data_IF_519280695812
#
_entry.id   IF_519280695812
#
_cell.length_a   1.000
_cell.length_b   1.000
_cell.length_c   1.000
_cell.angle_alpha   90.00
_cell.angle_beta   90.00
_cell.angle_gamma   90.00
#
_symmetry.space_group_name_H-M   'P 1'
#
loop_
_entity.id
_entity.type
_entity.pdbx_description
1 polymer ?
#
# COMPACT_ATOMS: atom_id res chain seq x y z
N UNK A 1 -15.00 -7.26 -15.71
CA UNK A 1 -14.15 -7.52 -14.89
C UNK A 1 -13.89 -6.32 -14.11
N UNK A 2 -13.81 -5.90 -12.87
CA UNK A 2 -13.88 -4.89 -11.79
C UNK A 2 -12.62 -3.99 -11.59
N UNK A 3 -12.71 -2.65 -11.40
CA UNK A 3 -11.44 -2.11 -11.35
C UNK A 3 -10.68 -2.72 -10.41
N UNK A 4 -9.19 -2.41 -10.06
CA UNK A 4 -8.41 -2.64 -9.10
C UNK A 4 -7.85 -1.35 -8.23
N UNK A 5 -8.37 -1.01 -6.93
CA UNK A 5 -7.86 0.34 -6.67
C UNK A 5 -6.48 -0.13 -5.62
N UNK A 6 -5.52 1.03 -5.64
CA UNK A 6 -3.96 0.86 -5.34
C UNK A 6 -3.83 2.37 -4.23
N UNK A 7 -2.80 1.76 -3.33
CA UNK A 7 -2.79 2.88 -2.68
C UNK A 7 -1.11 3.06 -2.95
N UNK A 8 -0.91 4.80 -2.91
CA UNK A 8 0.80 5.02 -2.93
C UNK A 8 1.38 5.17 -2.04
N UNK A 9 2.43 4.14 -1.17
CA UNK A 9 3.36 4.94 -0.36
C UNK A 9 4.30 5.22 -0.45
N UNK A 10 4.69 6.66 0.53
CA UNK A 10 5.76 7.05 -0.08
C UNK A 10 7.60 6.75 0.28
N UNK A 11 8.32 7.04 -0.35
CA UNK A 11 10.17 6.56 -0.26
C UNK A 11 10.12 6.54 1.44
N UNK A 12 9.58 7.57 1.87
CA UNK A 12 10.18 8.28 3.84
C UNK A 12 9.51 6.85 4.36
N UNK A 13 8.30 6.11 4.25
CA UNK A 13 8.19 5.01 5.18
C UNK A 13 9.14 3.71 5.54
N UNK A 14 9.34 3.74 7.20
CA UNK A 14 10.31 2.53 7.58
C UNK A 14 9.80 1.50 6.66
N UNK A 15 10.69 0.90 6.46
CA UNK A 15 10.18 -1.13 5.36
C UNK A 15 9.65 -1.72 6.94
N UNK A 16 10.24 -1.28 8.15
CA UNK A 16 9.99 -1.78 8.83
C UNK A 16 8.41 -1.70 9.11
N UNK A 17 7.44 -1.01 8.85
CA UNK A 17 6.38 -0.55 9.26
C UNK A 17 5.55 -0.86 7.79
N UNK A 18 5.92 -1.09 6.65
CA UNK A 18 5.05 -1.91 5.50
C UNK A 18 4.72 -3.03 5.42
N UNK A 19 4.10 -4.24 6.71
CA UNK A 19 3.51 -4.97 6.94
C UNK A 19 2.33 -4.33 7.65
N UNK A 20 2.55 -3.44 8.07
CA UNK A 20 1.53 -2.92 8.85
C UNK A 20 0.61 -2.09 8.36
N UNK A 21 1.03 -1.39 7.53
CA UNK A 21 0.34 -0.36 6.49
C UNK A 21 -0.31 -1.45 4.92
N UNK A 22 0.40 -2.73 4.88
CA UNK A 22 -0.22 -3.50 3.89
C UNK A 22 -1.51 -3.89 4.55
N UNK A 23 -1.36 -4.17 5.80
CA UNK A 23 -2.70 -4.70 6.53
C UNK A 23 -4.37 -3.70 6.42
N UNK A 24 -3.52 -2.25 6.67
CA UNK A 24 -4.20 -1.57 6.80
C UNK A 24 -5.15 -1.28 5.06
N UNK A 25 -4.33 -1.34 4.42
CA UNK A 25 -4.84 -1.07 3.12
C UNK A 25 -5.62 -2.34 2.63
N UNK A 26 -5.29 -3.53 2.74
CA UNK A 26 -6.14 -4.61 2.38
C UNK A 26 -7.53 -5.15 3.26
N UNK A 27 -7.54 -4.19 4.88
CA UNK A 27 -8.65 -3.87 5.42
C UNK A 27 -9.62 -2.56 5.19
N UNK A 28 -9.03 -1.86 4.31
CA UNK A 28 -9.51 -0.65 3.66
C UNK A 28 -10.14 -1.11 2.21
N UNK A 29 -10.26 -2.22 1.99
CA UNK A 29 -10.01 -2.60 0.44
C UNK A 29 -9.42 -2.19 -0.67
N UNK A 30 -8.43 -2.06 -0.10
CA UNK A 30 -7.26 -1.52 -1.79
C UNK A 30 -6.96 -3.05 -2.19
N UNK A 31 -6.60 -3.25 -3.72
CA UNK A 31 -6.36 -4.45 -4.43
C UNK A 31 -4.54 -4.61 -4.59
N UNK A 32 -4.08 -3.48 -4.09
CA UNK A 32 -2.85 -3.48 -4.15
C UNK A 32 -1.95 -2.22 -3.74
N UNK A 33 -0.25 -2.40 -3.35
CA UNK A 33 0.03 -1.46 -2.39
C UNK A 33 1.25 -1.42 -3.54
N UNK A 34 1.61 0.36 -3.54
CA UNK A 34 2.61 0.92 -4.48
C UNK A 34 3.55 1.39 -3.68
N UNK A 35 5.10 1.55 -4.18
CA UNK A 35 6.25 1.61 -3.38
C UNK A 35 6.61 2.96 -3.98
N UNK A 36 6.66 4.05 -3.93
CA UNK A 36 7.40 5.14 -4.31
C UNK A 36 8.75 5.01 -3.99
N UNK A 37 10.08 4.77 -5.42
CA UNK A 37 11.07 5.43 -5.40
C UNK A 37 11.48 6.93 -5.22
N UNK A 38 12.30 7.00 -4.81
CA UNK A 38 12.66 8.60 -5.42
C UNK A 38 13.55 8.70 -6.27
#
# INVERSE_FOLDING_TARGET
MRPRLGVLVGAKEPVADLPATARAAEAAGYDELWLAED
#
